data_IF_169715430803
#
_entry.id   IF_169715430803
#
_cell.length_a   1.000
_cell.length_b   1.000
_cell.length_c   1.000
_cell.angle_alpha   90.00
_cell.angle_beta   90.00
_cell.angle_gamma   90.00
#
_symmetry.space_group_name_H-M   'P 1'
#
loop_
_entity.id
_entity.type
_entity.pdbx_description
1 polymer ?
#
# COMPACT_ATOMS: atom_id res chain seq x y z
N UNK A 1 2.69 4.40 -3.68
CA UNK A 1 4.17 3.34 -3.64
C UNK A 1 4.48 3.39 -5.30
N UNK A 2 5.53 2.98 -5.90
CA UNK A 2 5.12 3.12 -7.16
C UNK A 2 6.20 1.59 -7.24
N UNK A 3 5.99 0.44 -8.23
CA UNK A 3 6.50 -0.42 -8.39
C UNK A 3 6.36 -1.10 -9.86
N UNK A 4 7.47 -1.69 -9.98
CA UNK A 4 7.39 -1.92 -11.61
C UNK A 4 7.14 -3.29 -11.89
N UNK A 5 5.99 -3.90 -12.46
CA UNK A 5 5.81 -4.94 -12.69
C UNK A 5 5.04 -5.36 -13.91
N UNK A 6 5.26 -6.49 -14.27
CA UNK A 6 4.39 -6.99 -15.59
C UNK A 6 2.84 -6.81 -15.66
N UNK A 7 2.29 -7.45 -14.38
CA UNK A 7 0.87 -7.49 -14.31
C UNK A 7 0.57 -6.86 -12.62
N UNK A 8 -1.35 -6.41 -12.17
CA UNK A 8 -1.17 -6.12 -10.93
C UNK A 8 -1.10 -7.12 -9.92
N UNK A 9 -1.10 -8.50 -10.37
CA UNK A 9 -0.77 -9.77 -9.71
C UNK A 9 0.37 -9.71 -9.18
N UNK A 10 1.29 -9.64 -9.99
CA UNK A 10 3.01 -9.43 -9.41
C UNK A 10 3.07 -8.07 -8.86
N UNK A 11 2.39 -7.11 -8.87
CA UNK A 11 2.45 -5.65 -8.45
C UNK A 11 2.41 -6.15 -6.88
N UNK A 12 1.12 -6.93 -7.09
CA UNK A 12 0.09 -6.79 -5.70
C UNK A 12 1.56 -8.00 -4.65
N UNK A 13 2.27 -8.38 -5.55
CA UNK A 13 2.72 -9.96 -4.96
C UNK A 13 4.18 -9.51 -4.17
N UNK A 14 5.17 -8.19 -5.23
CA UNK A 14 6.25 -7.65 -4.98
C UNK A 14 5.51 -6.71 -3.33
N UNK A 15 4.84 -5.51 -3.65
CA UNK A 15 4.19 -4.94 -2.83
C UNK A 15 4.29 -5.66 -1.15
N UNK A 16 3.07 -6.68 -1.17
CA UNK A 16 3.19 -7.93 0.17
C UNK A 16 4.73 -8.10 0.73
N UNK A 17 5.68 -8.22 -0.18
CA UNK A 17 6.80 -8.91 -0.35
C UNK A 17 7.75 -7.51 0.77
N UNK A 18 7.53 -6.74 -0.75
CA UNK A 18 8.52 -5.05 0.30
C UNK A 18 7.62 -4.93 1.37
N UNK A 19 6.72 -4.90 1.96
CA UNK A 19 5.78 -4.65 2.51
C UNK A 19 5.93 -5.35 4.39
N UNK A 20 6.67 -6.46 4.17
CA UNK A 20 7.23 -7.77 4.94
C UNK A 20 8.36 -7.39 5.29
N UNK A 21 9.68 -7.02 4.59
CA UNK A 21 10.68 -7.28 4.88
C UNK A 21 10.79 -5.17 5.45
N UNK A 22 10.23 -4.88 5.46
CA UNK A 22 9.87 -2.97 5.99
C UNK A 22 9.11 -3.42 7.11
N UNK A 23 8.34 -4.60 8.02
CA UNK A 23 7.77 -4.08 8.69
C UNK A 23 8.76 -3.74 10.21
N UNK A 24 8.50 -2.98 11.06
CA UNK A 24 9.43 -2.79 11.78
C UNK A 24 8.79 -2.35 13.33
N UNK A 25 8.87 -2.44 14.90
CA UNK A 25 8.77 -1.82 15.86
C UNK A 25 9.46 -1.46 16.64
N UNK A 26 9.52 -0.63 17.55
CA UNK A 26 9.82 0.15 18.61
C UNK A 26 9.19 0.73 19.82
N UNK A 27 9.57 0.59 20.70
CA UNK A 27 8.67 1.38 21.90
C UNK A 27 9.05 3.05 21.73
N UNK A 28 7.83 3.56 22.24
CA UNK A 28 8.05 5.03 21.62
C UNK A 28 8.07 5.82 23.41
N UNK A 29 8.13 6.95 23.39
CA UNK A 29 8.45 7.87 24.65
C UNK A 29 7.67 7.32 25.68
N UNK A 30 6.27 7.11 25.12
CA UNK A 30 5.30 6.78 26.62
C UNK A 30 5.58 5.30 26.67
N UNK A 31 6.63 4.62 26.71
CA UNK A 31 6.95 3.02 26.85
C UNK A 31 5.71 1.93 26.12
N UNK A 32 5.14 2.87 24.81
CA UNK A 32 4.23 2.00 24.60
C UNK A 32 4.65 0.94 23.59
N UNK A 33 4.17 -0.18 22.72
CA UNK A 33 4.94 -0.85 21.63
C UNK A 33 4.24 -0.16 20.31
N UNK A 34 5.17 -0.02 19.60
CA UNK A 34 4.77 0.63 18.38
C UNK A 34 4.92 -0.57 17.12
N UNK A 35 4.32 -0.73 16.27
CA UNK A 35 3.96 -1.87 15.17
C UNK A 35 4.06 -0.75 13.94
N UNK A 36 4.89 -1.02 12.81
CA UNK A 36 4.41 -0.54 11.55
C UNK A 36 4.45 -1.73 10.78
N UNK A 37 3.64 -2.07 10.56
CA UNK A 37 2.96 -3.11 9.24
C UNK A 37 2.30 -3.19 8.11
N UNK A 38 2.41 -3.78 7.31
CA UNK A 38 1.09 -3.54 6.56
C UNK A 38 -0.18 -3.81 6.81
N UNK A 39 -1.72 -3.38 6.61
CA UNK A 39 -2.58 -4.18 6.71
C UNK A 39 -2.71 -4.81 5.76
N UNK A 40 -3.08 -4.33 4.40
CA UNK A 40 -3.39 -4.62 3.44
C UNK A 40 -3.33 -3.68 2.04
N UNK A 41 -3.81 -4.04 0.82
CA UNK A 41 -3.44 -2.93 -0.45
C UNK A 41 -5.15 -2.76 -1.02
N UNK A 42 -5.37 -1.75 -1.09
CA UNK A 42 -6.79 -1.03 -1.39
C UNK A 42 -7.55 -0.73 -2.55
N UNK A 43 -5.85 -0.58 -3.47
CA UNK A 43 -6.01 -0.23 -5.01
C UNK A 43 -4.60 -0.25 -5.45
N UNK A 44 -4.64 -0.60 -6.77
CA UNK A 44 -3.61 -1.07 -7.62
C UNK A 44 -4.06 -0.25 -9.08
N UNK A 45 -3.08 0.76 -9.34
CA UNK A 45 -3.14 2.13 -10.55
C UNK A 45 -2.25 1.69 -11.24
N UNK A 46 -2.49 0.58 -12.37
CA UNK A 46 -1.74 1.21 -13.78
C UNK A 46 -0.93 2.64 -13.73
N UNK A 47 0.06 2.69 -14.30
CA UNK A 47 0.64 4.23 -14.99
C UNK A 47 1.04 3.75 -15.97
N UNK A 48 0.79 4.05 -17.56
CA UNK A 48 1.27 3.83 -18.76
C UNK A 48 2.07 4.54 -19.31
N UNK A 49 2.03 5.94 -19.15
CA UNK A 49 3.07 6.87 -19.17
C UNK A 49 4.84 7.22 -18.74
N UNK A 50 5.41 7.04 -19.42
CA UNK A 50 6.94 7.19 -19.05
C UNK A 50 6.85 8.53 -17.95
N UNK A 51 7.67 8.25 -16.81
CA UNK A 51 7.83 9.05 -15.72
C UNK A 51 9.00 10.06 -16.40
N UNK A 52 8.58 11.47 -16.50
CA UNK A 52 9.45 12.67 -16.64
C UNK A 52 10.05 13.32 -15.10
N UNK A 53 10.56 13.88 -15.06
CA UNK A 53 11.84 14.68 -14.27
C UNK A 53 10.18 15.88 -13.48
N UNK A 54 10.25 15.32 -12.24
CA UNK A 54 9.20 16.21 -11.40
C UNK A 54 7.47 16.02 -11.20
N UNK A 55 7.14 14.73 -11.76
CA UNK A 55 5.91 14.48 -12.16
C UNK A 55 4.74 14.08 -10.53
N UNK A 56 3.98 14.80 -9.93
CA UNK A 56 3.13 13.89 -9.34
C UNK A 56 1.88 12.95 -9.91
N UNK A 57 1.70 11.87 -9.92
CA UNK A 57 0.89 11.05 -10.24
C UNK A 57 -0.57 11.04 -9.68
N UNK A 58 -0.92 10.74 -8.88
CA UNK A 58 -1.66 10.68 -7.82
C UNK A 58 -2.30 11.07 -6.86
N UNK A 59 -3.21 11.87 -6.37
CA UNK A 59 -3.54 12.54 -5.38
C UNK A 59 -4.94 12.48 -4.97
N UNK A 60 -5.24 11.68 -3.59
CA UNK A 60 -6.69 11.10 -3.42
C UNK A 60 -7.15 11.65 -1.84
N UNK A 61 -7.95 12.69 -1.80
CA UNK A 61 -7.81 13.00 -0.88
C UNK A 61 -9.38 12.17 0.08
N UNK A 62 -8.22 10.90 1.90
CA UNK A 62 -9.21 10.16 2.20
C UNK A 62 -9.39 11.21 3.44
N UNK A 63 -10.89 11.05 4.21
CA UNK A 63 -10.99 11.48 5.67
C UNK A 63 -9.79 10.43 6.70
N UNK A 64 -10.54 10.99 7.59
CA UNK A 64 -9.28 10.72 8.85
C UNK A 64 -10.34 9.02 9.35
N UNK A 65 -9.65 7.89 9.31
CA UNK A 65 -10.16 6.44 9.51
C UNK A 65 -9.83 5.82 10.72
N UNK A 66 -10.48 5.06 11.61
CA UNK A 66 -10.48 4.38 12.85
C UNK A 66 -9.41 3.35 12.73
N UNK A 67 -8.48 2.64 12.57
CA UNK A 67 -7.43 1.48 12.96
C UNK A 67 -8.43 0.31 12.38
N UNK A 68 -9.75 -0.23 13.55
CA UNK A 68 -10.53 -1.11 13.52
C UNK A 68 -11.38 -1.00 12.25
N UNK A 69 -11.37 -0.10 11.65
CA UNK A 69 -12.62 -0.20 10.45
C UNK A 69 -11.87 0.03 9.10
N UNK A 70 -10.21 -0.39 9.11
CA UNK A 70 -9.23 -0.37 8.05
C UNK A 70 -9.90 -1.66 6.79
N UNK A 71 -9.92 -2.47 7.66
CA UNK A 71 -10.05 -3.97 6.83
C UNK A 71 -11.32 -4.31 5.93
N UNK A 72 -12.50 -3.14 6.42
CA UNK A 72 -13.71 -3.54 5.58
C UNK A 72 -13.59 -2.52 4.04
N UNK A 73 -12.43 -2.06 3.39
CA UNK A 73 -11.64 -1.55 2.93
C UNK A 73 -10.73 -2.43 1.53
N UNK A 74 -10.57 -3.44 2.57
CA UNK A 74 -9.90 -4.41 1.55
C UNK A 74 -10.45 -5.20 0.67
N UNK A 75 -10.00 -4.65 -0.73
CA UNK A 75 -11.02 -5.39 -1.98
C UNK A 75 -10.18 -7.16 -1.74
N UNK A 76 -10.59 -8.18 -2.18
CA UNK A 76 -9.95 -9.29 -2.30
C UNK A 76 -9.14 -9.19 -3.49
N UNK A 77 -7.82 -9.60 -3.86
CA UNK A 77 -6.60 -9.89 -4.38
C UNK A 77 -7.30 -10.18 -5.68
N UNK A 78 -8.17 -10.77 -6.10
CA UNK A 78 -8.72 -10.85 -7.40
C UNK A 78 -9.47 -9.58 -8.15
N UNK A 79 -9.67 -8.93 -7.49
CA UNK A 79 -11.11 -7.70 -7.68
C UNK A 79 -9.68 -7.10 -7.50
N UNK A 80 -8.66 -6.80 -7.76
CA UNK A 80 -7.64 -5.63 -8.00
C UNK A 80 -6.59 -6.26 -8.92
N UNK A 81 -6.87 -7.48 -9.29
CA UNK A 81 -6.39 -8.09 -10.70
C UNK A 81 -6.51 -7.40 -11.67
N UNK A 82 -7.87 -7.28 -11.74
CA UNK A 82 -8.60 -7.01 -12.86
C UNK A 82 -8.72 -5.32 -13.27
N UNK A 83 -7.77 -4.74 -12.34
CA UNK A 83 -8.19 -3.31 -12.70
C UNK A 83 -7.03 -2.57 -13.01
#
# INVERSE_FOLDING_TARGET
MLIRADSSLEAYDKTLRIARENETSYTNEHQQDVQWKLVSITDILPIYEAFEDGAEIAFTPRPPRKLKNLQKWVLPRERLAES
#
